data_IF_644173555345
#
_entry.id   IF_644173555345
#
_cell.length_a   1.000
_cell.length_b   1.000
_cell.length_c   1.000
_cell.angle_alpha   90.00
_cell.angle_beta   90.00
_cell.angle_gamma   90.00
#
_symmetry.space_group_name_H-M   'P 1'
#
loop_
_entity.id
_entity.type
_entity.pdbx_description
1 polymer ?
#
# COMPACT_ATOMS: atom_id res chain seq x y z
N UNK A 1 29.31 -5.47 -10.03
CA UNK A 1 29.48 -4.94 -8.98
C UNK A 1 28.38 -5.11 -8.05
N UNK A 2 28.85 -4.94 -7.04
CA UNK A 2 27.16 -5.28 -5.92
C UNK A 2 27.68 -4.31 -4.83
N UNK A 3 26.32 -4.33 -4.26
CA UNK A 3 25.97 -3.54 -2.69
C UNK A 3 26.84 -4.02 -1.26
N UNK A 4 27.69 -5.50 -1.42
CA UNK A 4 28.01 -6.05 -0.29
C UNK A 4 28.93 -5.16 0.68
N UNK A 5 29.90 -4.56 -0.38
CA UNK A 5 30.83 -4.01 0.77
C UNK A 5 30.40 -2.33 0.86
N UNK A 6 28.98 -2.06 1.08
CA UNK A 6 28.60 -0.55 1.84
C UNK A 6 28.75 -0.57 2.81
N UNK A 7 28.31 0.49 3.43
CA UNK A 7 28.34 1.12 4.97
C UNK A 7 27.08 2.05 5.22
N UNK A 8 26.47 1.98 5.98
CA UNK A 8 25.66 3.06 6.97
C UNK A 8 26.10 4.44 6.98
N UNK A 9 25.69 5.65 6.34
CA UNK A 9 26.13 6.68 6.36
C UNK A 9 24.76 7.18 7.09
N UNK A 10 25.06 8.48 8.45
CA UNK A 10 24.17 8.88 8.92
C UNK A 10 23.52 10.09 8.00
N UNK A 11 22.15 10.42 7.50
CA UNK A 11 21.50 11.81 7.11
C UNK A 11 21.15 12.85 7.81
N UNK A 12 20.70 13.93 7.49
CA UNK A 12 20.49 14.74 8.65
C UNK A 12 19.53 15.10 9.72
N UNK A 13 18.76 13.95 9.10
CA UNK A 13 17.56 13.25 10.37
C UNK A 13 16.73 14.94 11.17
N UNK A 14 16.53 15.25 12.09
CA UNK A 14 15.72 16.23 12.54
C UNK A 14 16.32 17.73 12.32
N UNK A 15 17.18 17.59 11.72
CA UNK A 15 17.97 19.26 11.32
C UNK A 15 17.04 19.59 10.29
N UNK A 16 17.16 18.66 9.33
CA UNK A 16 16.32 18.75 8.18
C UNK A 16 14.91 19.46 7.92
N UNK A 17 13.86 17.95 9.03
CA UNK A 17 13.17 18.37 9.45
C UNK A 17 12.40 19.98 9.96
N UNK A 18 13.12 20.26 10.88
CA UNK A 18 13.51 21.48 11.49
C UNK A 18 13.45 22.49 10.76
N UNK A 19 14.19 22.29 9.43
CA UNK A 19 13.92 23.49 8.55
C UNK A 19 12.93 23.69 7.77
N UNK A 20 12.28 22.63 7.25
CA UNK A 20 11.17 22.64 6.83
C UNK A 20 9.66 22.74 7.07
N UNK A 21 9.71 22.81 8.61
CA UNK A 21 8.96 22.99 9.24
C UNK A 21 8.80 25.01 9.85
N UNK A 22 9.88 25.24 9.18
CA UNK A 22 10.11 27.13 8.99
C UNK A 22 9.37 27.39 7.69
N UNK A 23 9.25 26.57 6.66
CA UNK A 23 8.82 26.86 5.74
C UNK A 23 7.11 26.49 5.37
N UNK A 24 6.84 25.50 5.85
CA UNK A 24 5.63 24.71 5.74
C UNK A 24 5.14 24.81 7.08
N UNK A 25 3.65 25.56 7.18
CA UNK A 25 2.60 25.06 8.65
C UNK A 25 2.62 23.63 8.79
N UNK A 26 2.24 22.83 7.53
CA UNK A 26 2.34 21.38 7.87
C UNK A 26 2.93 20.82 6.99
N UNK A 27 3.65 19.27 7.50
CA UNK A 27 4.80 18.95 6.22
C UNK A 27 3.43 18.47 5.20
N UNK A 28 3.73 18.60 4.07
CA UNK A 28 3.26 17.91 3.34
C UNK A 28 3.65 16.72 2.53
N UNK A 29 4.24 15.81 3.47
CA UNK A 29 4.86 14.64 2.95
C UNK A 29 4.29 13.42 3.74
N UNK A 30 4.49 12.43 2.89
CA UNK A 30 4.43 11.02 3.20
C UNK A 30 5.81 10.07 3.41
N UNK A 31 6.09 9.43 4.58
CA UNK A 31 6.82 8.70 4.71
C UNK A 31 7.04 7.36 3.64
N UNK A 32 7.55 7.24 3.07
CA UNK A 32 8.03 5.63 2.90
C UNK A 32 9.06 4.64 3.70
N UNK A 33 8.40 3.96 4.44
CA UNK A 33 8.76 3.53 5.70
C UNK A 33 8.83 1.92 5.59
N UNK A 34 8.94 1.49 4.23
CA UNK A 34 8.99 0.13 3.81
C UNK A 34 9.99 -0.83 3.95
N UNK A 35 10.18 -2.09 4.45
CA UNK A 35 10.99 -3.09 4.60
C UNK A 35 11.39 -3.09 6.00
N UNK A 36 13.21 -3.39 6.50
CA UNK A 36 13.62 -3.57 7.53
C UNK A 36 13.83 -2.02 8.31
N UNK A 37 12.99 -1.11 9.25
CA UNK A 37 13.23 0.07 9.37
C UNK A 37 13.60 0.03 10.87
N UNK A 38 14.38 0.91 11.34
CA UNK A 38 15.21 1.19 12.67
C UNK A 38 14.13 1.66 13.38
N UNK A 39 14.54 1.40 14.97
CA UNK A 39 13.78 2.51 16.11
C UNK A 39 14.06 4.16 15.85
N UNK A 40 14.90 4.36 15.09
CA UNK A 40 15.50 5.85 15.17
C UNK A 40 14.30 6.64 13.95
N UNK A 41 14.76 5.71 12.85
CA UNK A 41 13.36 5.77 11.43
C UNK A 41 12.03 5.81 12.21
N UNK A 42 11.27 5.42 13.19
CA UNK A 42 9.78 5.29 13.37
C UNK A 42 10.12 6.41 14.60
N UNK A 43 10.88 7.05 15.60
CA UNK A 43 10.78 7.76 16.39
C UNK A 43 10.94 9.25 15.01
N UNK A 44 12.00 9.46 14.45
CA UNK A 44 11.90 10.78 13.47
C UNK A 44 10.45 10.41 12.95
N UNK A 45 10.16 9.91 11.70
CA UNK A 45 8.86 10.00 11.30
C UNK A 45 7.61 10.59 12.72
N UNK A 46 7.60 9.93 13.41
CA UNK A 46 6.60 10.04 14.92
C UNK A 46 6.69 11.79 15.18
N UNK A 47 8.28 12.29 15.76
CA UNK A 47 8.35 13.52 15.92
C UNK A 47 7.87 14.83 14.81
N UNK A 48 7.90 14.13 13.69
CA UNK A 48 7.36 15.12 12.19
C UNK A 48 6.10 14.90 12.10
N UNK A 49 4.92 14.07 12.82
CA UNK A 49 3.71 13.54 12.45
C UNK A 49 3.63 13.10 10.91
N UNK A 50 4.77 12.14 10.10
CA UNK A 50 4.42 11.88 8.86
C UNK A 50 3.61 10.65 8.88
N UNK A 51 3.30 10.69 8.05
CA UNK A 51 2.07 9.45 8.07
C UNK A 51 3.16 7.97 7.14
N UNK A 52 2.99 6.86 7.46
CA UNK A 52 3.98 5.95 7.45
C UNK A 52 3.09 5.22 6.26
N UNK A 53 3.39 4.24 5.43
CA UNK A 53 2.50 3.48 4.67
C UNK A 53 2.30 2.20 5.03
N UNK A 54 1.08 0.95 4.20
CA UNK A 54 0.68 0.15 5.05
C UNK A 54 0.45 -0.39 3.16
N UNK A 55 0.97 -1.53 3.79
CA UNK A 55 0.51 -2.73 2.57
C UNK A 55 0.29 -3.88 2.37
N UNK A 56 -1.14 -3.93 2.19
CA UNK A 56 -1.92 -5.02 2.44
C UNK A 56 -1.45 -6.41 1.81
N UNK A 57 -0.65 -6.41 0.78
CA UNK A 57 -0.09 -7.60 -0.05
C UNK A 57 1.01 -8.10 0.95
N UNK A 58 1.44 -7.00 1.72
CA UNK A 58 2.41 -7.59 2.63
C UNK A 58 1.88 -7.97 4.42
N UNK A 59 0.89 -8.36 4.18
CA UNK A 59 -0.17 -8.34 5.76
C UNK A 59 -0.06 -9.61 6.23
N UNK A 60 -0.07 -10.87 5.09
CA UNK A 60 -0.99 -11.84 5.36
C UNK A 60 0.64 -13.09 5.56
N UNK A 61 1.67 -12.70 6.59
CA UNK A 61 2.35 -13.71 6.65
C UNK A 61 2.29 -14.57 7.20
N UNK A 62 1.27 -15.21 8.46
CA UNK A 62 0.62 -15.69 9.41
C UNK A 62 1.09 -14.91 10.73
N UNK A 63 2.08 -14.03 11.03
CA UNK A 63 2.04 -13.32 12.24
C UNK A 63 1.03 -12.37 12.32
N UNK A 64 0.66 -12.84 13.62
CA UNK A 64 -0.53 -11.52 14.23
C UNK A 64 -0.24 -9.80 14.36
N UNK A 65 1.11 -9.90 14.45
CA UNK A 65 2.28 -8.86 15.13
C UNK A 65 2.45 -8.27 13.52
N UNK A 66 2.41 -8.58 12.23
CA UNK A 66 2.79 -7.96 11.06
C UNK A 66 1.99 -6.36 11.02
N UNK A 67 2.74 -5.65 10.85
CA UNK A 67 2.14 -4.30 11.20
C UNK A 67 1.06 -3.46 9.61
N UNK A 68 1.00 -4.89 8.55
CA UNK A 68 0.59 -4.32 7.62
C UNK A 68 -1.02 -4.48 7.66
N UNK A 69 -1.27 -5.28 8.95
CA UNK A 69 -2.65 -6.04 9.34
C UNK A 69 -3.10 -5.32 9.81
N UNK A 70 -4.51 -4.77 9.42
CA UNK A 70 -5.44 -3.72 9.24
C UNK A 70 -5.72 -3.72 11.01
N UNK A 71 -6.02 -4.43 11.52
CA UNK A 71 -5.73 -4.51 13.33
C UNK A 71 -4.66 -3.76 13.93
N UNK A 72 -3.26 -3.80 13.28
CA UNK A 72 -2.53 -3.01 13.86
C UNK A 72 -2.34 -1.66 13.08
N UNK A 73 -2.93 -1.65 12.09
CA UNK A 73 -3.13 -0.26 11.66
C UNK A 73 -3.21 1.07 12.54
N UNK A 74 -2.32 2.38 12.06
CA UNK A 74 -2.37 3.66 13.01
C UNK A 74 -3.35 4.75 12.14
N UNK A 75 -4.39 5.49 12.75
CA UNK A 75 -4.58 6.67 11.52
C UNK A 75 -3.73 7.34 11.05
N UNK A 76 -2.09 7.63 11.66
CA UNK A 76 -1.37 8.42 10.49
C UNK A 76 -0.59 7.43 9.92
N UNK A 77 -1.30 6.86 8.89
CA UNK A 77 -0.62 6.13 7.87
C UNK A 77 -1.23 6.40 6.83
N UNK A 78 -0.94 5.91 5.44
CA UNK A 78 -1.53 5.75 4.58
C UNK A 78 -1.32 4.01 4.21
N UNK A 79 -2.49 3.63 3.74
CA UNK A 79 -2.47 2.30 3.61
C UNK A 79 -2.90 2.10 1.72
N UNK A 80 -2.26 0.88 1.21
CA UNK A 80 -2.84 0.76 -0.26
C UNK A 80 -2.77 -0.54 0.08
N UNK A 81 -3.39 -1.33 -0.59
CA UNK A 81 -3.52 -2.82 -1.78
C UNK A 81 -1.96 -3.06 -1.75
N UNK A 82 -1.62 -2.32 -2.60
CA UNK A 82 -0.03 -2.12 -3.72
C UNK A 82 0.45 -1.28 -3.90
N UNK A 83 1.51 -0.83 -3.92
CA UNK A 83 2.39 0.37 -4.80
C UNK A 83 2.02 -0.17 -6.37
N UNK A 84 3.15 0.63 -7.16
CA UNK A 84 3.12 0.55 -8.63
C UNK A 84 4.50 -0.64 -8.49
N UNK A 85 5.48 -1.06 -7.37
CA UNK A 85 6.00 -2.35 -7.23
C UNK A 85 5.87 -3.24 -7.22
N UNK A 86 4.61 -3.68 -6.68
CA UNK A 86 3.51 -4.62 -6.21
C UNK A 86 3.00 -5.30 -7.90
N UNK A 87 2.71 -6.25 -7.53
CA UNK A 87 2.06 -7.15 -8.51
C UNK A 87 0.49 -6.60 -8.31
N UNK A 88 -0.45 -6.11 -9.45
CA UNK A 88 -1.77 -5.99 -8.98
C UNK A 88 -2.26 -6.86 -7.86
N UNK A 89 -3.66 -7.54 -7.36
CA UNK A 89 -3.76 -7.08 -6.38
C UNK A 89 -4.62 -8.94 -6.66
N UNK A 90 -4.73 -8.70 -7.44
CA UNK A 90 -5.33 -10.23 -8.73
C UNK A 90 -4.32 -10.55 -8.94
N UNK A 91 -3.48 -10.35 -9.79
CA UNK A 91 -2.27 -11.08 -9.98
C UNK A 91 -1.67 -11.77 -8.66
N UNK A 92 -1.38 -11.18 -7.73
CA UNK A 92 -0.19 -11.29 -6.39
C UNK A 92 -0.86 -12.52 -6.10
N UNK A 93 -2.74 -11.97 -5.82
CA UNK A 93 -3.45 -13.24 -5.29
C UNK A 93 -3.59 -14.73 -5.97
N UNK A 94 -3.92 -14.33 -7.21
CA UNK A 94 -3.42 -15.64 -8.11
C UNK A 94 -2.03 -16.24 -8.13
N UNK A 95 -0.98 -15.73 -7.73
CA UNK A 95 0.64 -16.25 -7.23
C UNK A 95 0.33 -16.86 -6.05
N UNK A 96 -0.08 -16.42 -5.19
CA UNK A 96 -0.19 -17.18 -3.98
C UNK A 96 -0.14 -18.90 -3.94
N UNK A 97 0.20 -19.28 -2.68
CA UNK A 97 -0.11 -21.50 -2.48
C UNK A 97 -1.55 -21.17 -2.16
N UNK A 98 -2.29 -22.20 -1.80
CA UNK A 98 -3.54 -22.33 -1.51
C UNK A 98 -3.41 -21.94 -0.20
N UNK A 99 -1.95 -22.31 0.63
CA UNK A 99 -2.29 -22.11 1.78
C UNK A 99 -1.89 -20.38 2.46
N UNK A 100 -1.38 -19.69 1.24
CA UNK A 100 -1.24 -18.32 1.58
C UNK A 100 -3.00 -18.17 1.20
N UNK A 101 -3.37 -18.72 0.40
CA UNK A 101 -4.69 -17.90 -0.04
C UNK A 101 -5.88 -18.58 1.19
N UNK A 102 -5.56 -19.38 1.66
CA UNK A 102 -6.24 -19.61 3.01
C UNK A 102 -5.89 -19.03 4.08
N UNK A 103 -4.85 -18.47 4.90
CA UNK A 103 -4.33 -17.60 5.48
C UNK A 103 -5.36 -15.82 5.20
N UNK A 104 -5.26 -15.60 3.87
CA UNK A 104 -5.49 -14.44 3.69
C UNK A 104 -6.94 -14.43 4.02
N UNK A 105 -7.78 -15.41 3.10
CA UNK A 105 -9.18 -15.41 3.53
C UNK A 105 -9.92 -15.81 5.28
N UNK A 106 -9.14 -16.35 5.42
CA UNK A 106 -9.43 -16.78 7.39
C UNK A 106 -9.31 -15.20 7.58
N UNK A 107 -8.24 -14.39 7.48
CA UNK A 107 -8.18 -13.10 8.07
C UNK A 107 -9.53 -12.44 7.30
N UNK A 108 -9.41 -12.38 6.70
CA UNK A 108 -10.54 -10.87 5.42
C UNK A 108 -12.14 -11.49 5.81
N UNK A 109 -12.11 -12.83 6.35
CA UNK A 109 -13.60 -13.52 6.47
C UNK A 109 -14.11 -14.07 5.13
N UNK A 110 -14.80 -15.34 5.06
CA UNK A 110 -15.62 -15.60 4.31
C UNK A 110 -17.00 -14.51 4.07
N UNK A 111 -16.16 -13.93 2.14
CA UNK A 111 -17.05 -12.95 1.29
C UNK A 111 -17.72 -13.46 0.14
N UNK A 112 -18.83 -12.98 -0.39
CA UNK A 112 -18.81 -12.79 -1.47
C UNK A 112 -18.51 -12.23 -2.73
N UNK A 113 -17.56 -11.14 -2.31
CA UNK A 113 -16.72 -10.12 -3.01
C UNK A 113 -15.20 -11.10 -3.51
N UNK A 114 -14.76 -11.35 -4.76
CA UNK A 114 -13.82 -11.82 -5.09
C UNK A 114 -12.64 -10.74 -5.06
N UNK A 115 -11.09 -11.12 -5.09
CA UNK A 115 -10.51 -10.10 -5.44
C UNK A 115 -10.39 -9.64 -6.90
N UNK A 116 -9.94 -8.21 -6.76
CA UNK A 116 -9.26 -7.31 -5.93
C UNK A 116 -10.37 -6.82 -4.92
N UNK A 117 -11.40 -6.68 -5.19
CA UNK A 117 -12.57 -5.90 -5.17
C UNK A 117 -12.41 -6.06 -2.68
N UNK A 118 -12.51 -7.90 -2.61
CA UNK A 118 -12.03 -7.48 -1.45
C UNK A 118 -10.70 -7.09 -0.65
N UNK A 119 -10.04 -7.02 -1.17
CA UNK A 119 -8.78 -6.33 -0.49
C UNK A 119 -8.87 -4.61 -0.51
N UNK A 120 -9.45 -3.84 -2.02
CA UNK A 120 -10.01 -2.54 -2.05
C UNK A 120 -10.91 -2.52 -0.64
N UNK A 121 -11.93 -3.07 -0.61
CA UNK A 121 -13.30 -2.96 0.86
C UNK A 121 -11.85 -2.77 2.06
N UNK A 122 -10.87 -4.18 2.24
CA UNK A 122 -10.25 -3.95 3.50
C UNK A 122 -9.38 -2.33 3.77
N UNK A 123 -9.02 -2.13 2.44
CA UNK A 123 -8.21 -0.63 2.20
C UNK A 123 -8.84 0.34 2.84
N UNK A 124 -10.24 0.35 2.36
CA UNK A 124 -11.19 1.56 2.53
C UNK A 124 -11.86 1.11 3.78
N UNK A 125 -11.63 -0.09 4.54
CA UNK A 125 -12.28 0.04 5.87
C UNK A 125 -11.42 0.23 6.88
N UNK A 126 -9.85 0.61 6.75
CA UNK A 126 -8.81 0.88 7.80
C UNK A 126 -9.09 1.66 8.57
N UNK A 127 -8.26 2.08 9.60
CA UNK A 127 -8.40 3.54 10.17
C UNK A 127 -7.15 4.36 9.76
N UNK A 128 -6.55 3.76 8.52
CA UNK A 128 -5.94 4.73 8.01
C UNK A 128 -6.51 6.50 7.57
N UNK A 129 -5.51 7.25 7.66
CA UNK A 129 -6.50 8.09 7.08
C UNK A 129 -6.74 8.45 5.69
N UNK A 130 -5.52 7.85 4.94
CA UNK A 130 -5.63 8.23 3.67
C UNK A 130 -5.67 6.35 3.40
N UNK A 131 -6.41 5.74 2.15
CA UNK A 131 -6.22 4.67 1.57
C UNK A 131 -6.28 5.24 0.05
N UNK A 132 -5.19 4.67 -0.11
CA UNK A 132 -4.82 4.55 -1.87
C UNK A 132 -4.72 3.53 -2.07
N UNK A 133 -5.49 3.44 -3.77
CA UNK A 133 -5.87 2.26 -4.67
C UNK A 133 -5.29 2.40 -5.75
N UNK A 134 -4.22 1.67 -6.63
CA UNK A 134 -3.74 1.57 -7.78
C UNK A 134 -5.57 1.13 -8.93
N UNK A 135 -5.13 2.14 -9.93
CA UNK A 135 -6.21 1.68 -10.63
C UNK A 135 -6.37 0.49 -11.68
N UNK A 136 -5.28 -0.46 -11.67
CA UNK A 136 -5.13 -2.10 -12.16
C UNK A 136 -6.37 -2.44 -11.02
N UNK A 137 -6.47 -1.95 -9.66
CA UNK A 137 -7.29 -3.02 -8.62
C UNK A 137 -8.71 -3.03 -8.69
N UNK A 138 -9.38 -1.13 -8.73
CA UNK A 138 -10.47 -0.84 -9.36
C UNK A 138 -10.96 -0.98 -10.66
N UNK A 139 -10.27 -1.45 -11.44
CA UNK A 139 -10.64 -2.26 -12.70
C UNK A 139 -10.09 -3.68 -12.98
N UNK A 140 -10.15 -4.79 -11.56
CA UNK A 140 -9.65 -5.72 -11.63
C UNK A 140 -9.18 -6.81 -12.40
N UNK A 141 -7.58 -5.85 -12.85
CA UNK A 141 -6.67 -6.46 -13.78
C UNK A 141 -6.01 -7.12 -12.97
N UNK A 142 -5.41 -8.49 -13.92
CA UNK A 142 -4.22 -9.71 -13.49
C UNK A 142 -2.99 -8.74 -13.51
N UNK A 143 -2.53 -9.52 -13.77
CA UNK A 143 -0.35 -9.25 -13.45
C UNK A 143 0.12 -9.00 -15.02
N UNK A 144 -0.79 -9.00 -15.55
CA UNK A 144 -0.31 -9.07 -17.27
C UNK A 144 -0.07 -7.56 -17.38
N UNK A 145 -1.28 -6.50 -16.34
CA UNK A 145 -1.01 -5.44 -16.04
C UNK A 145 -0.20 -4.87 -14.82
N UNK A 146 0.86 -5.26 -14.39
CA UNK A 146 1.48 -4.85 -13.54
C UNK A 146 2.76 -3.28 -14.07
N UNK A 147 2.99 -2.70 -13.20
CA UNK A 147 3.40 -1.21 -13.58
C UNK A 147 4.93 -1.89 -13.56
N UNK A 148 5.50 -2.05 -12.47
CA UNK A 148 7.21 -2.36 -12.30
C UNK A 148 7.12 -3.55 -11.50
N UNK A 149 8.21 -4.19 -12.17
CA UNK A 149 8.98 -5.18 -11.33
C UNK A 149 9.99 -4.85 -11.07
N UNK A 150 10.59 -4.82 -9.74
CA UNK A 150 11.83 -4.16 -9.32
C UNK A 150 12.95 -5.43 -9.63
N UNK A 151 14.20 -4.71 -9.76
CA UNK A 151 15.60 -5.49 -10.33
C UNK A 151 15.15 -5.73 -11.86
N UNK A 152 14.09 -5.65 -12.31
CA UNK A 152 14.17 -5.71 -14.15
C UNK A 152 13.91 -5.05 -14.63
N UNK A 153 15.03 -4.79 -15.67
CA UNK A 153 15.37 -3.44 -16.61
C UNK A 153 14.71 -2.70 -17.55
N UNK A 154 14.12 -3.75 -18.43
CA UNK A 154 12.77 -3.29 -19.13
C UNK A 154 11.50 -4.26 -18.96
N UNK A 155 10.53 -3.61 -19.52
CA UNK A 155 9.15 -3.92 -19.69
C UNK A 155 8.57 -2.63 -18.78
N UNK A 156 9.00 -2.32 -18.06
CA UNK A 156 8.36 -1.74 -16.89
C UNK A 156 7.77 -0.14 -17.35
N UNK A 157 6.97 0.36 -16.53
CA UNK A 157 5.96 1.62 -16.76
C UNK A 157 5.86 1.70 -17.94
N UNK A 158 5.18 1.16 -18.41
CA UNK A 158 4.44 1.00 -19.67
C UNK A 158 2.94 1.04 -19.86
N UNK A 159 2.50 0.69 -18.64
CA UNK A 159 1.12 0.67 -17.94
C UNK A 159 0.22 1.89 -18.56
N UNK A 160 -0.90 1.59 -19.64
CA UNK A 160 -1.68 2.65 -19.68
C UNK A 160 -3.06 2.20 -19.79
N UNK A 161 -4.04 2.65 -19.27
CA UNK A 161 -5.73 2.21 -19.65
C UNK A 161 -6.18 3.47 -20.49
N UNK A 162 -7.29 2.76 -21.23
CA UNK A 162 -8.85 4.18 -21.64
C UNK A 162 -9.53 4.30 -20.71
N UNK A 163 -10.27 5.60 -20.86
CA UNK A 163 -11.51 5.68 -20.28
C UNK A 163 -12.50 4.60 -20.50
N UNK A 164 -12.28 3.93 -21.82
CA UNK A 164 -13.61 2.92 -22.38
C UNK A 164 -13.32 2.05 -21.13
N UNK A 165 -12.08 1.41 -20.25
CA UNK A 165 -12.36 0.81 -19.56
C UNK A 165 -12.87 0.94 -18.17
N UNK A 166 -12.95 2.39 -17.87
CA UNK A 166 -14.10 2.87 -16.70
C UNK A 166 -15.27 2.42 -16.83
N UNK A 167 -15.91 1.58 -16.87
CA UNK A 167 -17.26 1.04 -16.82
C UNK A 167 -18.32 1.71 -16.17
N UNK A 168 -19.39 1.96 -15.89
CA UNK A 168 -20.44 2.66 -15.23
C UNK A 168 -20.23 1.98 -13.52
N UNK A 169 -20.56 0.27 -13.72
CA UNK A 169 -20.85 -1.06 -12.66
C UNK A 169 -19.38 -0.53 -11.63
N UNK A 170 -18.30 -0.04 -12.13
CA UNK A 170 -17.02 0.10 -11.73
C UNK A 170 -17.47 1.31 -10.82
N UNK A 171 -17.63 2.12 -11.39
CA UNK A 171 -17.44 3.58 -10.90
C UNK A 171 -18.82 4.10 -10.02
N UNK A 172 -19.80 3.18 -10.00
CA UNK A 172 -20.71 2.98 -9.26
C UNK A 172 -20.59 2.17 -7.75
N UNK A 173 -19.95 0.92 -8.21
CA UNK A 173 -19.29 0.26 -6.47
C UNK A 173 -18.09 1.33 -5.95
N UNK A 174 -17.02 1.63 -6.76
CA UNK A 174 -16.37 2.03 -6.08
C UNK A 174 -17.03 3.61 -4.95
N UNK A 175 -17.88 4.28 -5.31
CA UNK A 175 -18.92 4.94 -5.34
C UNK A 175 -19.84 5.06 -4.02
N UNK A 176 -20.11 3.43 -3.79
CA UNK A 176 -20.62 2.52 -2.79
C UNK A 176 -19.58 2.34 -1.38
N UNK A 177 -18.95 1.81 -1.90
CA UNK A 177 -17.86 1.61 -1.38
C UNK A 177 -17.25 2.40 -0.19
N UNK A 178 -16.68 3.86 -1.25
CA UNK A 178 -16.04 5.20 -0.47
C UNK A 178 -17.17 5.72 0.20
N UNK A 179 -18.56 5.90 -0.18
CA UNK A 179 -19.84 6.14 1.08
C UNK A 179 -19.87 4.98 2.34
N UNK A 180 -19.80 3.87 2.12
CA UNK A 180 -20.16 2.68 2.86
C UNK A 180 -18.55 2.92 4.12
N UNK A 181 -17.78 3.44 3.66
CA UNK A 181 -16.50 3.89 4.29
C UNK A 181 -16.28 4.97 5.17
N UNK A 182 -17.17 5.79 4.91
CA UNK A 182 -16.96 7.35 5.10
C UNK A 182 -16.06 7.93 4.87
N UNK A 183 -15.56 8.08 3.44
CA UNK A 183 -14.65 8.21 2.85
C UNK A 183 -14.60 9.17 1.47
N UNK A 184 -15.74 10.23 1.94
CA UNK A 184 -15.91 11.30 1.03
C UNK A 184 -15.26 12.31 1.63
#
# INVERSE_FOLDING_TARGET
ETAIDGHWVKGPGESFFQVLKQVFDDLPLVAEDLGVITPEVTALRRQFELPGMKILQFAFDGSPDNPYLPHNHEELSVVYTGTHDNNTTLGWYQELSDEQRRAVCHYLGDSSEPMPGLLVRTALASVARLAVIPLQDILGLDAAHRMNVPGVTEGNWRWRFDWSHVQDECRQRLQDWVQLYGRI
#
